data_IF_029840049886
#
_entry.id   IF_029840049886
#
_cell.length_a   1.000
_cell.length_b   1.000
_cell.length_c   1.000
_cell.angle_alpha   90.00
_cell.angle_beta   90.00
_cell.angle_gamma   90.00
#
_symmetry.space_group_name_H-M   'P 1'
#
loop_
_entity.id
_entity.type
_entity.pdbx_description
1 polymer ?
#
# COMPACT_ATOMS: atom_id res chain seq x y z
N UNK A 1 -20.26 88.63 -49.59
CA UNK A 1 -21.19 87.79 -49.23
C UNK A 1 -21.04 86.45 -49.59
N UNK A 2 -20.80 85.36 -48.51
CA UNK A 2 -20.77 84.14 -48.51
C UNK A 2 -21.70 83.27 -48.37
N UNK A 3 -22.02 82.88 -49.36
CA UNK A 3 -23.23 81.60 -49.80
C UNK A 3 -22.89 80.40 -49.09
N UNK A 4 -23.53 80.04 -48.64
CA UNK A 4 -23.45 78.87 -47.92
C UNK A 4 -24.25 77.65 -48.94
N UNK A 5 -23.62 76.79 -48.64
CA UNK A 5 -24.12 74.80 -49.63
C UNK A 5 -24.61 74.32 -48.55
N UNK A 6 -25.49 73.49 -48.97
CA UNK A 6 -26.68 73.14 -48.29
C UNK A 6 -26.69 71.91 -47.20
N UNK A 7 -27.18 71.76 -46.45
CA UNK A 7 -27.59 70.81 -45.04
C UNK A 7 -27.17 69.10 -45.82
N UNK A 8 -26.83 68.42 -44.48
CA UNK A 8 -26.48 67.24 -45.04
C UNK A 8 -27.80 66.13 -44.93
N UNK A 9 -28.05 65.38 -46.07
CA UNK A 9 -29.47 64.22 -45.86
C UNK A 9 -29.78 63.34 -44.83
N UNK A 10 -31.08 62.82 -44.46
CA UNK A 10 -31.19 61.59 -43.47
C UNK A 10 -30.68 60.35 -42.88
N UNK A 11 -29.86 60.34 -42.51
CA UNK A 11 -29.10 59.45 -42.11
C UNK A 11 -30.00 58.03 -41.77
N UNK A 12 -29.89 56.93 -42.87
CA UNK A 12 -30.36 55.84 -42.75
C UNK A 12 -30.51 55.20 -41.47
N UNK A 13 -31.57 54.69 -41.07
CA UNK A 13 -31.10 54.26 -39.69
C UNK A 13 -31.19 52.95 -40.02
N UNK A 14 -30.12 51.83 -40.07
CA UNK A 14 -29.50 50.36 -40.20
C UNK A 14 -31.00 49.80 -39.70
N UNK A 15 -31.38 48.39 -40.55
CA UNK A 15 -31.97 47.59 -40.37
C UNK A 15 -31.68 46.50 -39.40
N UNK A 16 -32.40 46.55 -38.52
CA UNK A 16 -32.43 45.29 -37.35
C UNK A 16 -32.57 44.29 -38.35
N UNK A 17 -31.02 43.12 -37.19
CA UNK A 17 -31.49 42.18 -38.01
C UNK A 17 -32.58 41.14 -37.40
N UNK A 18 -33.28 39.87 -37.88
CA UNK A 18 -34.19 39.35 -37.37
C UNK A 18 -34.21 38.25 -36.40
N UNK A 19 -34.62 37.82 -34.90
CA UNK A 19 -34.80 37.24 -33.83
C UNK A 19 -34.55 35.74 -34.56
N UNK A 20 -32.88 35.00 -33.84
CA UNK A 20 -32.36 33.98 -34.29
C UNK A 20 -33.71 33.01 -33.34
N UNK A 21 -33.63 31.87 -33.49
CA UNK A 21 -34.07 30.58 -33.13
C UNK A 21 -33.99 30.30 -31.51
N UNK A 22 -34.55 30.27 -30.53
CA UNK A 22 -34.56 29.95 -29.19
C UNK A 22 -34.31 28.70 -29.12
N UNK A 23 -33.14 27.98 -28.69
CA UNK A 23 -33.17 26.57 -28.26
C UNK A 23 -32.77 26.30 -26.83
N UNK A 24 -33.78 25.32 -26.64
CA UNK A 24 -33.65 25.17 -25.09
C UNK A 24 -32.52 24.78 -24.50
N UNK A 25 -32.28 24.35 -23.14
CA UNK A 25 -30.96 23.71 -22.43
C UNK A 25 -29.93 24.04 -23.15
N UNK A 26 -28.78 24.74 -22.50
CA UNK A 26 -27.32 25.27 -22.55
C UNK A 26 -26.67 24.32 -21.81
N UNK A 27 -25.56 24.14 -22.46
CA UNK A 27 -24.17 23.41 -22.33
C UNK A 27 -23.60 24.46 -21.79
N UNK A 28 -22.23 23.90 -20.60
CA UNK A 28 -21.69 24.59 -19.52
C UNK A 28 -20.33 25.53 -20.34
N UNK A 29 -20.00 26.54 -19.96
CA UNK A 29 -19.09 27.40 -21.03
C UNK A 29 -17.47 26.96 -21.43
N UNK A 30 -17.34 26.60 -22.85
CA UNK A 30 -16.06 26.44 -23.24
C UNK A 30 -15.25 27.57 -23.12
N UNK A 31 -14.20 27.39 -22.25
CA UNK A 31 -13.08 28.43 -22.32
C UNK A 31 -12.60 28.35 -23.79
N UNK A 32 -12.67 29.88 -24.11
CA UNK A 32 -12.52 30.09 -25.50
C UNK A 32 -10.98 30.20 -25.63
N UNK A 33 -9.81 30.07 -26.83
CA UNK A 33 -8.99 29.74 -27.19
C UNK A 33 -8.50 31.22 -27.36
N UNK A 34 -7.32 31.06 -26.71
CA UNK A 34 -6.59 32.84 -26.80
C UNK A 34 -6.43 32.98 -28.28
N UNK A 35 -6.16 33.93 -28.12
CA UNK A 35 -6.15 34.93 -29.62
C UNK A 35 -4.15 34.75 -30.35
N UNK A 36 -3.95 34.07 -31.39
CA UNK A 36 -3.24 33.44 -32.14
C UNK A 36 -2.26 34.84 -32.51
N UNK A 37 -0.97 35.91 -31.97
CA UNK A 37 -0.50 36.66 -32.15
C UNK A 37 0.72 35.74 -33.50
N UNK A 38 0.76 36.01 -34.53
CA UNK A 38 1.66 36.35 -35.75
C UNK A 38 2.91 36.18 -35.30
N UNK A 39 3.90 34.98 -35.42
CA UNK A 39 4.78 34.71 -34.90
C UNK A 39 5.68 35.11 -36.52
N UNK A 40 7.33 35.31 -35.78
CA UNK A 40 8.15 35.90 -37.11
C UNK A 40 8.75 34.68 -37.40
N UNK A 41 9.14 34.92 -38.95
CA UNK A 41 9.58 33.68 -40.18
C UNK A 41 10.96 33.27 -38.77
N UNK A 42 11.37 32.06 -38.48
CA UNK A 42 12.52 31.52 -38.30
C UNK A 42 12.54 30.53 -37.83
N UNK A 43 11.73 30.29 -36.64
CA UNK A 43 11.44 28.97 -35.86
C UNK A 43 10.62 28.00 -36.39
N UNK A 44 11.24 26.23 -36.31
CA UNK A 44 10.57 25.36 -36.55
C UNK A 44 9.15 25.16 -35.33
N UNK A 45 8.53 25.30 -35.69
CA UNK A 45 7.35 24.71 -34.84
C UNK A 45 7.03 23.54 -34.46
N UNK A 46 7.55 23.31 -33.40
CA UNK A 46 6.68 21.86 -32.48
C UNK A 46 5.40 21.66 -32.35
N UNK A 47 4.79 21.04 -33.50
CA UNK A 47 3.27 20.78 -32.96
C UNK A 47 2.81 19.76 -32.30
N UNK A 48 2.88 19.46 -31.17
CA UNK A 48 2.06 18.44 -30.27
C UNK A 48 1.00 17.70 -30.71
N UNK A 49 1.49 16.50 -30.77
CA UNK A 49 0.74 15.83 -31.15
C UNK A 49 -1.12 15.38 -30.53
N UNK A 50 -1.39 15.49 -31.13
CA UNK A 50 -3.38 15.45 -30.41
C UNK A 50 -3.60 13.82 -30.50
N UNK A 51 -3.90 13.33 -29.10
CA UNK A 51 -4.30 12.37 -28.56
C UNK A 51 -5.73 11.95 -29.41
N UNK A 52 -5.44 10.54 -30.07
CA UNK A 52 -6.36 9.74 -30.71
C UNK A 52 -6.73 9.17 -29.99
N UNK A 53 -8.48 9.04 -29.76
CA UNK A 53 -8.71 8.00 -28.82
C UNK A 53 -8.99 6.78 -29.14
N UNK A 54 -8.19 5.66 -28.48
CA UNK A 54 -8.13 3.94 -29.15
C UNK A 54 -9.81 3.86 -28.90
N UNK A 55 -10.61 2.94 -29.92
CA UNK A 55 -11.75 2.45 -29.23
C UNK A 55 -11.71 1.29 -28.56
N UNK A 56 -10.64 0.94 -28.26
CA UNK A 56 -10.07 -0.44 -26.85
C UNK A 56 -10.81 -0.01 -25.79
N UNK A 57 -10.50 1.15 -25.06
CA UNK A 57 -11.13 1.75 -23.82
C UNK A 57 -12.87 1.41 -24.02
N UNK A 58 -13.69 1.63 -24.58
CA UNK A 58 -14.96 1.13 -24.78
C UNK A 58 -15.15 -0.20 -24.78
N UNK A 59 -14.54 -1.39 -25.66
CA UNK A 59 -15.00 -2.39 -25.52
C UNK A 59 -14.21 -2.93 -24.19
N UNK A 60 -13.05 -2.66 -23.03
CA UNK A 60 -12.97 -3.08 -21.82
C UNK A 60 -14.56 -2.28 -20.82
N UNK A 61 -14.61 -1.37 -21.44
CA UNK A 61 -16.06 -0.89 -20.26
C UNK A 61 -17.29 -1.94 -20.76
N UNK A 62 -17.42 -2.57 -21.92
CA UNK A 62 -18.55 -3.43 -22.25
C UNK A 62 -18.26 -4.77 -21.80
N UNK A 63 -16.87 -5.26 -22.02
CA UNK A 63 -16.44 -6.74 -21.43
C UNK A 63 -16.75 -6.59 -19.86
N UNK A 64 -16.32 -5.68 -19.11
CA UNK A 64 -16.35 -5.23 -18.06
C UNK A 64 -17.68 -5.41 -17.20
N UNK A 65 -19.07 -4.81 -18.07
CA UNK A 65 -20.10 -4.86 -17.74
C UNK A 65 -21.08 -5.93 -17.74
N UNK A 66 -20.75 -6.66 -19.15
CA UNK A 66 -20.86 -8.12 -19.82
C UNK A 66 -20.44 -9.80 -18.88
N UNK A 67 -19.32 -9.06 -18.04
CA UNK A 67 -18.90 -9.82 -16.68
C UNK A 67 -19.72 -9.92 -16.04
N UNK A 68 -20.52 -8.88 -15.31
CA UNK A 68 -20.80 -8.95 -14.49
C UNK A 68 -22.09 -9.62 -14.06
N UNK A 69 -22.82 -10.26 -15.19
CA UNK A 69 -23.88 -11.28 -14.99
C UNK A 69 -23.96 -12.68 -15.24
N UNK A 70 -22.70 -13.26 -15.56
CA UNK A 70 -22.94 -14.48 -16.02
C UNK A 70 -21.91 -15.81 -15.22
N UNK A 71 -21.18 -15.27 -14.57
CA UNK A 71 -19.87 -16.02 -13.68
C UNK A 71 -19.20 -15.03 -12.48
N UNK A 72 -19.35 -15.15 -11.90
CA UNK A 72 -19.13 -14.32 -10.46
C UNK A 72 -18.33 -14.46 -9.84
N UNK A 73 -17.55 -15.73 -10.05
CA UNK A 73 -16.15 -15.96 -9.36
C UNK A 73 -14.96 -16.18 -9.66
N UNK A 74 -14.79 -16.92 -11.31
CA UNK A 74 -13.56 -17.36 -11.75
C UNK A 74 -12.83 -15.73 -12.44
N UNK A 75 -14.10 -14.86 -13.14
CA UNK A 75 -13.55 -13.77 -13.99
C UNK A 75 -12.92 -12.50 -13.27
N UNK A 76 -12.89 -12.57 -11.70
CA UNK A 76 -12.85 -11.21 -11.55
C UNK A 76 -11.28 -11.06 -11.37
N UNK A 77 -10.78 -11.82 -11.13
CA UNK A 77 -8.70 -11.72 -10.82
C UNK A 77 -8.27 -11.40 -12.32
N UNK A 78 -8.75 -11.77 -13.56
CA UNK A 78 -7.99 -11.45 -14.60
C UNK A 78 -8.56 -9.70 -14.79
N UNK A 79 -9.60 -9.28 -14.37
CA UNK A 79 -10.24 -8.03 -14.57
C UNK A 79 -9.16 -6.87 -13.59
N UNK A 80 -9.01 -7.24 -12.72
CA UNK A 80 -8.50 -6.38 -11.64
C UNK A 80 -7.20 -6.61 -12.25
N UNK A 81 -6.97 -7.55 -13.09
CA UNK A 81 -5.16 -7.49 -13.56
C UNK A 81 -5.21 -6.51 -14.47
N UNK A 82 -5.79 -6.46 -15.32
CA UNK A 82 -6.19 -6.06 -16.84
C UNK A 82 -6.53 -4.48 -16.61
N UNK A 83 -7.26 -4.04 -15.96
CA UNK A 83 -7.18 -2.77 -15.49
C UNK A 83 -6.12 -2.25 -14.43
N UNK A 84 -5.29 -3.20 -13.43
CA UNK A 84 -4.40 -2.55 -12.79
C UNK A 84 -2.89 -2.67 -13.85
N UNK A 85 -3.34 -3.04 -15.31
CA UNK A 85 -2.28 -2.92 -16.33
C UNK A 85 -2.61 -1.82 -17.51
N UNK A 86 -3.65 -1.60 -17.74
CA UNK A 86 -4.19 -0.68 -18.25
C UNK A 86 -4.07 1.09 -17.38
N UNK A 87 -3.83 0.94 -16.01
CA UNK A 87 -3.47 2.01 -15.39
C UNK A 87 -2.04 1.91 -15.39
N UNK A 88 -1.39 1.09 -15.41
CA UNK A 88 0.07 1.20 -15.99
C UNK A 88 0.50 1.81 -16.87
N UNK A 89 -0.06 1.19 -17.78
CA UNK A 89 0.58 1.88 -19.31
C UNK A 89 -0.15 3.20 -20.27
N UNK A 90 -1.53 3.93 -18.69
CA UNK A 90 -1.61 5.14 -19.11
C UNK A 90 -0.38 5.92 -18.63
N UNK A 91 -0.11 5.37 -16.90
CA UNK A 91 1.17 6.18 -16.45
C UNK A 91 2.30 6.49 -17.10
N UNK A 92 2.84 4.97 -17.86
CA UNK A 92 3.83 5.32 -19.02
C UNK A 92 3.72 6.48 -20.03
N UNK A 93 2.68 6.50 -20.46
CA UNK A 93 2.28 7.10 -21.64
C UNK A 93 2.70 8.63 -21.54
N UNK A 94 3.17 9.00 -20.57
CA UNK A 94 3.72 10.55 -20.78
C UNK A 94 2.81 10.89 -21.11
N UNK A 95 1.80 11.18 -20.71
CA UNK A 95 0.46 12.63 -21.41
C UNK A 95 0.14 12.37 -23.18
N UNK A 96 0.39 11.04 -23.47
CA UNK A 96 -0.30 10.66 -24.49
C UNK A 96 -1.38 10.11 -24.73
N UNK A 97 -1.95 9.60 -23.54
CA UNK A 97 -3.44 9.00 -23.00
C UNK A 97 -4.28 9.78 -22.13
N UNK A 98 -5.20 10.95 -22.50
CA UNK A 98 -5.83 11.31 -21.48
C UNK A 98 -7.64 10.41 -21.46
N UNK A 99 -7.89 10.34 -20.04
CA UNK A 99 -8.98 9.11 -19.65
C UNK A 99 -9.30 9.14 -18.27
N UNK A 100 -8.35 9.78 -17.45
CA UNK A 100 -8.14 8.87 -16.08
C UNK A 100 -9.55 9.10 -15.20
N UNK A 101 -10.46 9.93 -15.73
CA UNK A 101 -11.68 10.06 -14.86
C UNK A 101 -12.87 8.85 -15.10
N UNK A 102 -12.80 8.32 -16.48
CA UNK A 102 -13.26 6.99 -17.15
C UNK A 102 -12.85 5.48 -16.95
N UNK A 103 -11.34 5.99 -16.39
CA UNK A 103 -10.90 4.73 -15.57
C UNK A 103 -11.10 4.67 -14.11
N UNK A 104 -11.15 5.17 -13.64
CA UNK A 104 -11.39 5.80 -12.70
C UNK A 104 -13.19 5.37 -11.92
N UNK A 105 -13.82 5.54 -13.23
CA UNK A 105 -15.16 5.35 -13.40
C UNK A 105 -15.43 4.18 -12.71
N UNK A 106 -14.88 3.26 -13.55
CA UNK A 106 -14.56 1.57 -13.99
C UNK A 106 -14.13 0.81 -12.90
N UNK A 107 -13.09 1.29 -12.34
CA UNK A 107 -12.63 0.83 -10.71
C UNK A 107 -13.59 1.06 -9.71
N UNK A 108 -14.11 1.74 -9.78
CA UNK A 108 -15.20 2.65 -8.00
C UNK A 108 -16.39 1.71 -8.67
N UNK A 109 -16.93 1.65 -10.22
CA UNK A 109 -18.19 1.20 -9.84
C UNK A 109 -17.83 0.00 -10.08
N UNK A 110 -16.80 -0.78 -10.52
CA UNK A 110 -16.42 -2.09 -10.27
C UNK A 110 -16.10 -2.87 -8.61
N UNK A 111 -15.61 -1.92 -7.92
CA UNK A 111 -15.59 -2.46 -6.49
C UNK A 111 -16.61 -2.28 -5.71
N UNK A 112 -17.50 -1.13 -6.29
CA UNK A 112 -18.85 -1.14 -5.29
C UNK A 112 -20.00 -2.25 -5.79
N UNK A 113 -19.63 -2.68 -7.37
CA UNK A 113 -20.10 -3.66 -7.73
C UNK A 113 -19.91 -5.24 -7.19
N UNK A 114 -18.59 -5.00 -7.09
CA UNK A 114 -18.02 -6.28 -6.05
C UNK A 114 -18.52 -6.60 -4.74
N UNK A 115 -18.42 -5.32 -4.38
CA UNK A 115 -18.94 -5.38 -2.89
C UNK A 115 -20.63 -5.73 -2.92
N UNK A 116 -21.12 -4.89 -3.37
CA UNK A 116 -23.01 -5.28 -3.44
C UNK A 116 -22.54 -6.91 -3.94
N UNK A 117 -21.93 -7.25 -5.00
CA UNK A 117 -22.80 -8.92 -5.54
C UNK A 117 -21.90 -9.75 -4.04
N UNK A 118 -20.50 -9.64 -3.19
CA UNK A 118 -20.49 -10.24 -2.34
C UNK A 118 -21.41 -10.22 -1.11
N UNK A 119 -21.83 -9.07 -0.98
CA UNK A 119 -23.05 -9.05 0.14
C UNK A 119 -24.25 -9.62 -0.19
N UNK A 120 -24.82 -9.75 -1.22
CA UNK A 120 -25.85 -10.59 -1.95
C UNK A 120 -25.69 -11.86 -1.44
N UNK A 121 -24.79 -12.03 -2.24
CA UNK A 121 -23.93 -13.90 -2.17
C UNK A 121 -24.17 -14.17 -1.03
N UNK A 122 -23.55 -13.51 0.29
CA UNK A 122 -23.24 -13.61 1.43
C UNK A 122 -25.21 -14.08 2.52
N UNK A 123 -25.88 -13.31 1.91
CA UNK A 123 -27.02 -13.07 1.90
C UNK A 123 -27.99 -14.45 2.03
N UNK A 124 -27.74 -14.99 0.35
CA UNK A 124 -28.50 -15.79 -0.48
C UNK A 124 -27.54 -17.04 0.27
N UNK A 125 -26.32 -17.10 1.01
CA UNK A 125 -25.41 -18.18 1.58
C UNK A 125 -26.39 -18.70 2.84
N UNK A 126 -26.64 -17.47 3.72
CA UNK A 126 -27.27 -17.17 4.92
C UNK A 126 -28.65 -17.23 4.74
N UNK A 127 -29.34 -17.10 3.69
CA UNK A 127 -30.79 -17.77 3.87
C UNK A 127 -30.83 -19.52 3.20
N UNK A 128 -30.18 -19.55 2.32
CA UNK A 128 -30.43 -21.05 2.27
C UNK A 128 -29.71 -21.67 3.52
N UNK A 129 -28.80 -21.32 4.23
CA UNK A 129 -28.15 -22.25 5.88
C UNK A 129 -29.63 -22.16 6.39
N UNK A 130 -30.60 -21.22 6.90
CA UNK A 130 -31.42 -20.83 7.65
C UNK A 130 -32.68 -21.58 7.20
N UNK A 131 -32.58 -22.59 6.10
CA UNK A 131 -33.77 -23.12 5.71
C UNK A 131 -33.26 -24.90 5.88
N UNK A 132 -32.56 -24.90 7.33
CA UNK A 132 -31.93 -26.65 7.61
C UNK A 132 -32.36 -26.26 8.68
N UNK A 133 -33.34 -26.33 9.68
CA UNK A 133 -33.38 -26.49 10.88
C UNK A 133 -35.09 -27.30 11.31
N UNK A 134 -34.96 -28.48 11.34
CA UNK A 134 -36.50 -28.91 11.87
C UNK A 134 -35.56 -31.01 11.77
N UNK A 135 -36.11 -31.84 12.94
CA UNK A 135 -36.18 -32.38 13.12
C UNK A 135 -34.88 -32.64 13.67
N UNK A 136 -34.85 -33.52 14.79
CA UNK A 136 -35.61 -34.11 15.96
C UNK A 136 -35.09 -33.99 17.45
N UNK A 137 -35.91 -34.00 18.25
CA UNK A 137 -35.29 -34.47 19.80
C UNK A 137 -36.88 -34.45 20.35
N UNK A 138 -37.35 -35.95 20.42
CA UNK A 138 -38.86 -36.37 21.35
C UNK A 138 -38.12 -36.72 22.73
N UNK A 139 -38.77 -36.17 23.79
CA UNK A 139 -38.60 -36.62 24.95
C UNK A 139 -40.04 -37.52 25.54
N UNK A 140 -39.36 -38.45 26.32
CA UNK A 140 -40.09 -39.74 27.33
C UNK A 140 -39.29 -40.24 28.27
N UNK A 141 -39.97 -40.36 29.41
CA UNK A 141 -40.00 -40.15 31.12
C UNK A 141 -39.91 -41.00 31.94
N UNK A 142 -39.12 -40.54 33.38
CA UNK A 142 -39.24 -41.11 34.29
C UNK A 142 -38.97 -42.76 34.65
N UNK A 143 -37.86 -42.87 35.76
CA UNK A 143 -37.87 -43.11 37.32
C UNK A 143 -36.49 -44.28 37.81
N UNK A 144 -36.55 -43.31 39.11
CA UNK A 144 -35.70 -43.87 39.82
C UNK A 144 -35.96 -45.14 40.58
N UNK A 145 -35.01 -46.13 41.20
CA UNK A 145 -34.36 -45.41 42.44
C UNK A 145 -33.11 -46.06 42.96
N UNK A 146 -32.85 -45.52 44.17
CA UNK A 146 -31.45 -45.33 44.91
C UNK A 146 -30.52 -46.77 45.66
N UNK A 147 -29.23 -46.44 45.51
CA UNK A 147 -28.90 -47.03 47.47
C UNK A 147 -26.98 -46.64 46.68
N UNK A 148 -26.75 -45.66 47.68
CA UNK A 148 -26.32 -45.98 48.94
C UNK A 148 -24.70 -46.31 49.65
N UNK A 149 -24.23 -45.60 50.32
CA UNK A 149 -23.03 -46.36 50.97
C UNK A 149 -21.76 -45.18 50.49
N UNK A 150 -21.15 -44.40 51.38
CA UNK A 150 -19.97 -43.68 52.23
C UNK A 150 -18.56 -44.94 51.68
N UNK A 151 -17.25 -44.11 51.65
CA UNK A 151 -16.50 -44.47 52.43
C UNK A 151 -15.24 -43.14 52.27
N UNK A 152 -14.69 -41.94 52.27
CA UNK A 152 -13.37 -41.78 53.77
C UNK A 152 -12.04 -42.48 52.50
N UNK A 153 -11.42 -41.74 53.10
CA UNK A 153 -10.15 -41.61 53.50
C UNK A 153 -9.28 -40.40 52.45
N UNK A 154 -8.07 -39.28 53.17
CA UNK A 154 -7.47 -38.11 52.50
C UNK A 154 -6.21 -38.82 52.10
N UNK A 155 -6.01 -37.49 51.33
CA UNK A 155 -4.34 -37.11 50.59
C UNK A 155 -3.25 -37.59 51.78
N UNK A 156 -2.02 -38.07 51.34
CA UNK A 156 -1.14 -36.37 51.44
C UNK A 156 -0.09 -36.43 50.14
N UNK A 157 0.18 -34.99 49.92
CA UNK A 157 1.47 -34.51 49.51
C UNK A 157 2.37 -35.30 49.15
N UNK A 158 3.25 -35.29 48.07
CA UNK A 158 4.61 -34.97 47.95
C UNK A 158 4.82 -34.68 46.95
N UNK A 159 5.95 -33.40 47.02
CA UNK A 159 7.11 -32.86 45.64
C UNK A 159 7.63 -33.47 45.49
N UNK A 160 8.03 -33.25 44.24
CA UNK A 160 9.46 -33.13 43.11
C UNK A 160 9.43 -32.67 42.00
N UNK A 161 9.93 -31.37 41.67
CA UNK A 161 10.52 -31.17 40.47
C UNK A 161 12.09 -31.79 40.16
N UNK A 162 11.74 -32.34 38.47
CA UNK A 162 13.22 -32.21 38.42
C UNK A 162 13.35 -31.57 37.13
N UNK A 163 13.77 -30.15 37.23
CA UNK A 163 14.90 -29.62 36.42
C UNK A 163 15.88 -30.87 36.35
N UNK A 164 16.05 -31.50 34.90
CA UNK A 164 17.00 -32.15 34.01
C UNK A 164 16.74 -32.59 32.98
N UNK A 165 16.38 -32.26 31.90
CA UNK A 165 16.74 -32.69 30.45
C UNK A 165 18.23 -32.01 29.89
N UNK A 166 18.78 -32.64 28.88
CA UNK A 166 19.77 -32.77 28.90
C UNK A 166 19.80 -31.88 27.61
N UNK A 167 20.61 -30.68 27.43
CA UNK A 167 20.40 -29.88 26.08
C UNK A 167 21.33 -31.04 25.01
N UNK A 168 20.09 -31.40 24.39
CA UNK A 168 20.52 -32.16 23.02
C UNK A 168 20.46 -30.26 22.23
N UNK A 169 21.82 -30.80 21.71
CA UNK A 169 22.27 -29.53 19.95
C UNK A 169 20.44 -29.42 19.56
N UNK A 170 19.77 -28.41 19.75
CA UNK A 170 19.06 -27.74 18.54
C UNK A 170 19.59 -27.01 17.88
N UNK A 171 19.29 -27.55 16.06
CA UNK A 171 19.55 -26.00 15.25
C UNK A 171 18.41 -24.90 15.96
N UNK A 172 19.04 -24.06 16.04
CA UNK A 172 18.59 -22.54 15.86
C UNK A 172 17.06 -22.56 14.86
N UNK A 173 16.58 -22.30 15.31
CA UNK A 173 15.42 -22.34 15.04
C UNK A 173 15.15 -20.85 13.92
N UNK A 174 14.86 -21.27 13.04
CA UNK A 174 14.87 -20.20 11.86
C UNK A 174 13.68 -19.39 12.18
N UNK A 175 14.06 -17.75 12.53
CA UNK A 175 13.03 -17.01 13.51
C UNK A 175 11.64 -16.98 12.19
N UNK A 176 10.33 -17.38 13.12
CA UNK A 176 8.88 -17.24 11.93
C UNK A 176 9.47 -15.74 11.12
N UNK A 177 8.61 -15.79 10.11
CA UNK A 177 8.83 -14.81 9.03
C UNK A 177 10.10 -14.10 8.61
N UNK A 178 11.37 -15.08 8.67
CA UNK A 178 12.86 -15.24 7.96
C UNK A 178 12.72 -15.66 6.55
N UNK A 179 12.96 -15.06 5.88
CA UNK A 179 12.93 -15.11 4.37
C UNK A 179 14.72 -14.65 3.65
N UNK A 180 15.15 -15.41 2.55
CA UNK A 180 16.22 -14.83 1.84
C UNK A 180 16.06 -13.73 0.85
N UNK A 181 16.24 -12.91 0.09
CA UNK A 181 16.64 -12.09 -0.82
C UNK A 181 18.15 -11.97 -1.29
N UNK A 182 18.52 -12.76 -2.34
CA UNK A 182 19.25 -13.08 -2.79
C UNK A 182 20.38 -13.23 -1.31
N UNK A 183 21.17 -12.06 -1.02
CA UNK A 183 22.19 -11.94 0.34
C UNK A 183 21.82 -11.69 1.27
N UNK A 184 20.69 -10.79 0.90
CA UNK A 184 19.94 -10.06 2.14
C UNK A 184 18.85 -11.28 3.25
N UNK A 185 18.70 -11.05 4.49
CA UNK A 185 17.96 -11.80 5.12
C UNK A 185 16.63 -10.90 5.27
N UNK A 186 15.48 -10.91 5.69
CA UNK A 186 14.43 -10.13 5.56
C UNK A 186 13.27 -11.24 6.50
N UNK A 187 14.12 -10.77 7.82
CA UNK A 187 12.58 -11.48 9.40
C UNK A 187 11.53 -10.13 9.32
N UNK A 188 10.47 -11.08 8.89
CA UNK A 188 9.04 -9.84 9.13
C UNK A 188 8.35 -10.57 10.74
N UNK A 189 8.35 -9.58 11.89
CA UNK A 189 7.68 -9.74 12.42
C UNK A 189 6.31 -9.90 12.52
N UNK A 190 5.83 -10.93 13.42
CA UNK A 190 4.41 -11.05 13.40
C UNK A 190 3.60 -10.26 14.62
N UNK A 191 3.02 -9.47 13.94
CA UNK A 191 2.31 -8.34 15.04
C UNK A 191 1.48 -9.68 16.24
N UNK A 192 0.99 -10.41 15.63
CA UNK A 192 -0.09 -11.06 16.94
C UNK A 192 0.66 -12.30 17.26
N UNK A 193 2.28 -12.14 17.43
CA UNK A 193 3.24 -12.90 18.37
C UNK A 193 2.68 -12.53 19.99
N UNK A 194 2.65 -13.80 20.79
CA UNK A 194 2.67 -13.13 22.38
C UNK A 194 3.81 -12.76 23.05
N UNK A 195 4.98 -12.88 22.34
CA UNK A 195 6.32 -12.50 22.71
C UNK A 195 6.57 -10.91 22.52
N UNK A 196 7.12 -10.31 23.93
CA UNK A 196 7.75 -8.97 23.65
C UNK A 196 8.55 -8.76 22.61
N UNK A 197 8.46 -7.21 22.34
CA UNK A 197 9.55 -7.09 20.61
C UNK A 197 10.56 -7.59 21.26
N UNK A 198 11.47 -7.49 22.78
CA UNK A 198 12.96 -7.96 22.53
C UNK A 198 13.21 -9.39 22.50
N UNK A 199 12.06 -10.23 23.20
CA UNK A 199 12.26 -11.64 22.48
C UNK A 199 12.46 -11.89 21.06
N UNK A 200 11.07 -11.06 20.25
CA UNK A 200 11.50 -10.96 18.93
C UNK A 200 12.56 -10.74 18.15
N UNK A 201 13.37 -9.98 18.65
CA UNK A 201 14.77 -9.23 18.07
C UNK A 201 15.64 -10.13 18.62
N UNK A 202 15.88 -10.87 20.05
CA UNK A 202 16.81 -11.76 20.02
C UNK A 202 16.19 -13.02 18.93
N UNK A 203 14.87 -13.61 18.84
CA UNK A 203 14.85 -14.68 18.23
C UNK A 203 15.39 -14.50 16.41
N UNK A 204 15.15 -13.17 16.03
CA UNK A 204 15.74 -13.05 15.25
C UNK A 204 16.67 -12.51 14.42
N UNK A 205 18.00 -11.91 15.64
CA UNK A 205 19.66 -11.73 15.82
C UNK A 205 19.87 -13.55 15.86
N UNK A 206 19.60 -14.52 16.82
CA UNK A 206 19.98 -15.28 16.59
C UNK A 206 19.66 -16.11 15.27
N UNK A 207 19.18 -15.95 14.45
CA UNK A 207 18.79 -16.76 13.29
C UNK A 207 19.46 -15.98 12.01
N UNK A 208 20.18 -14.46 12.55
CA UNK A 208 21.12 -13.98 11.55
C UNK A 208 22.24 -14.17 10.90
N UNK A 209 22.62 -15.62 12.06
CA UNK A 209 24.04 -16.25 11.77
C UNK A 209 25.56 -15.18 11.76
N UNK A 210 25.93 -14.27 12.29
CA UNK A 210 26.52 -13.16 12.60
C UNK A 210 26.70 -12.07 11.71
N UNK A 211 25.52 -12.19 10.80
CA UNK A 211 25.17 -10.57 9.92
C UNK A 211 24.68 -9.89 10.75
N UNK A 212 25.29 -8.36 10.15
CA UNK A 212 24.45 -7.19 11.14
C UNK A 212 23.05 -7.55 11.00
N UNK A 213 22.81 -7.47 12.02
CA UNK A 213 20.68 -6.90 12.47
C UNK A 213 20.80 -5.76 12.32
N UNK A 214 20.03 -5.13 11.45
CA UNK A 214 19.06 -3.83 11.51
C UNK A 214 17.71 -3.93 10.85
N UNK A 215 17.15 -2.77 12.25
CA UNK A 215 15.74 -2.83 12.41
C UNK A 215 15.01 -1.77 11.67
N UNK A 216 14.00 -2.44 10.42
CA UNK A 216 13.83 -1.44 10.06
C UNK A 216 12.39 -1.38 10.28
N UNK A 217 11.45 0.02 10.61
CA UNK A 217 10.77 0.25 11.10
C UNK A 217 9.32 0.24 9.49
N UNK A 218 8.32 -0.53 9.89
CA UNK A 218 7.07 -0.48 9.00
C UNK A 218 5.98 -0.29 9.16
N UNK A 219 4.99 -0.46 8.63
CA UNK A 219 3.50 -0.12 8.19
C UNK A 219 2.65 -1.22 7.39
N UNK A 220 1.57 -0.89 7.44
CA UNK A 220 0.66 -1.76 6.18
C UNK A 220 0.54 -0.46 4.96
N UNK A 221 0.40 0.63 5.65
CA UNK A 221 0.12 1.91 4.68
C UNK A 221 1.57 1.97 3.97
N UNK A 222 2.76 1.82 4.60
CA UNK A 222 4.19 1.96 4.31
C UNK A 222 4.21 1.78 2.47
N UNK A 223 4.10 3.24 1.99
CA UNK A 223 4.12 2.74 0.62
C UNK A 223 5.50 2.24 0.43
N UNK A 224 6.69 3.88 0.88
CA UNK A 224 8.26 3.27 0.80
C UNK A 224 8.81 1.97 1.39
N UNK A 225 8.38 1.42 2.36
CA UNK A 225 8.80 0.14 3.12
C UNK A 225 9.08 -1.13 1.61
N UNK A 226 8.01 -1.08 0.85
CA UNK A 226 7.42 -1.93 -0.47
C UNK A 226 8.12 -1.29 -1.26
N UNK A 227 8.35 -0.64 -1.38
CA UNK A 227 9.40 0.45 -2.57
C UNK A 227 10.87 -0.35 -1.84
N UNK A 228 11.32 -0.37 -0.68
CA UNK A 228 12.63 -0.55 -0.45
C UNK A 228 12.85 -2.09 -0.77
N UNK A 229 11.55 -2.91 0.07
CA UNK A 229 11.64 -4.47 -0.01
C UNK A 229 11.35 -4.86 -1.75
N UNK A 230 10.87 -4.27 -2.90
CA UNK A 230 10.76 -4.73 -3.79
C UNK A 230 12.41 -4.41 -4.89
N UNK A 231 12.88 -3.60 -3.83
CA UNK A 231 14.56 -3.30 -4.67
C UNK A 231 15.62 -3.42 -4.21
N UNK A 232 15.03 -4.87 -3.11
CA UNK A 232 16.31 -5.63 -2.35
C UNK A 232 17.25 -6.35 -3.46
N UNK A 233 16.45 -7.20 -4.36
CA UNK A 233 16.56 -7.99 -5.50
C UNK A 233 17.83 -7.37 -6.34
N UNK A 234 17.59 -5.82 -6.55
CA UNK A 234 18.86 -5.04 -7.54
C UNK A 234 20.00 -5.70 -6.82
N UNK A 235 21.42 -5.71 -7.91
CA UNK A 235 22.55 -6.07 -7.62
C UNK A 235 22.79 -4.86 -7.07
N UNK A 236 22.69 -3.60 -6.90
CA UNK A 236 23.43 -2.88 -5.91
C UNK A 236 22.67 -2.36 -4.65
N UNK A 237 21.40 -2.87 -4.35
CA UNK A 237 21.05 -3.37 -2.68
C UNK A 237 21.46 -4.33 -2.25
N UNK A 238 21.89 -5.75 -3.44
CA UNK A 238 22.64 -6.91 -2.57
C UNK A 238 24.00 -6.62 -2.28
N UNK A 239 24.80 -5.78 -3.07
CA UNK A 239 25.91 -5.22 -2.39
C UNK A 239 26.42 -4.26 -1.09
N UNK A 240 25.33 -3.12 -1.36
CA UNK A 240 24.68 -2.59 -0.37
C UNK A 240 24.67 -2.81 0.92
N UNK A 241 23.91 -4.35 1.27
CA UNK A 241 23.29 -4.74 2.02
C UNK A 241 24.09 -6.22 2.35
N UNK A 242 25.15 -6.77 1.66
CA UNK A 242 26.09 -8.09 1.99
C UNK A 242 25.68 -7.98 3.50
N UNK A 243 25.84 -9.19 3.85
CA UNK A 243 25.50 -9.76 5.25
C UNK A 243 24.75 -9.29 6.05
N UNK A 244 23.40 -8.68 5.90
CA UNK A 244 22.58 -7.77 6.20
C UNK A 244 21.06 -8.84 7.06
N UNK A 245 20.82 -8.59 7.85
CA UNK A 245 19.45 -9.30 8.58
C UNK A 245 18.74 -8.27 8.88
N UNK A 246 18.11 -7.66 8.02
CA UNK A 246 16.98 -6.59 7.93
C UNK A 246 15.60 -6.78 8.46
N UNK A 247 15.47 -6.28 9.70
CA UNK A 247 14.31 -6.90 10.27
C UNK A 247 13.02 -6.03 10.60
N UNK A 248 11.52 -6.25 10.34
CA UNK A 248 10.35 -5.68 9.87
C UNK A 248 9.96 -5.66 11.16
N UNK A 249 9.70 -4.39 11.73
CA UNK A 249 8.71 -4.62 12.92
C UNK A 249 7.92 -3.31 12.48
N UNK A 250 6.40 -3.67 12.76
CA UNK A 250 4.74 -3.03 12.08
C UNK A 250 5.37 -1.64 13.48
N UNK A 251 5.27 -0.62 13.33
CA UNK A 251 5.11 0.83 14.19
C UNK A 251 3.91 1.27 14.84
N UNK A 252 2.79 0.30 14.61
CA UNK A 252 1.53 0.18 15.00
C UNK A 252 0.90 -0.94 15.74
N UNK A 253 1.89 -2.28 15.63
CA UNK A 253 1.57 -2.96 16.52
C UNK A 253 2.93 -2.87 18.07
N UNK A 254 3.77 -2.70 17.37
CA UNK A 254 4.82 -2.69 18.45
C UNK A 254 4.94 -1.05 19.04
N UNK A 255 4.50 -0.26 19.16
CA UNK A 255 4.28 1.32 19.01
C UNK A 255 5.36 1.33 20.52
N UNK A 256 4.72 1.13 21.61
CA UNK A 256 5.23 1.39 22.93
C UNK A 256 6.40 0.71 23.21
N UNK A 257 7.04 -0.72 22.65
CA UNK A 257 8.27 -1.06 22.91
C UNK A 257 9.43 -0.29 22.02
N UNK A 258 8.84 0.10 20.95
CA UNK A 258 9.68 0.98 19.94
C UNK A 258 10.15 2.22 20.55
N UNK A 259 9.30 2.43 21.41
CA UNK A 259 9.25 4.15 21.98
C UNK A 259 9.91 4.00 23.31
N UNK A 260 9.92 2.93 23.84
CA UNK A 260 11.08 2.23 24.76
C UNK A 260 12.27 2.19 24.68
N UNK A 261 12.84 1.89 23.24
CA UNK A 261 14.40 1.58 22.54
C UNK A 261 14.66 3.11 22.25
N UNK A 262 13.78 4.10 22.17
CA UNK A 262 14.11 5.55 21.44
C UNK A 262 14.12 5.29 20.30
N UNK A 263 12.99 4.47 19.34
CA UNK A 263 12.90 4.80 18.26
C UNK A 263 11.90 5.38 17.62
N UNK A 264 12.20 6.24 16.74
CA UNK A 264 11.13 6.56 15.77
C UNK A 264 9.92 5.97 15.27
N UNK A 265 9.22 6.25 15.38
CA UNK A 265 7.66 5.64 15.12
C UNK A 265 6.42 6.95 14.34
N UNK A 266 6.99 8.22 14.07
CA UNK A 266 6.23 9.08 13.53
C UNK A 266 6.08 9.30 12.49
N UNK A 267 7.43 8.98 12.12
CA UNK A 267 7.84 8.49 9.67
C UNK A 267 8.61 7.60 9.85
N UNK A 268 7.81 6.53 8.73
CA UNK A 268 8.41 5.20 8.74
C UNK A 268 8.73 5.82 6.58
N UNK A 269 9.92 4.92 6.82
CA UNK A 269 10.95 3.69 7.22
C UNK A 269 11.89 4.02 7.63
N UNK A 270 12.17 3.62 9.23
CA UNK A 270 13.71 4.48 9.48
C UNK A 270 14.47 3.23 9.57
N UNK A 271 15.98 2.62 9.58
CA UNK A 271 16.49 1.85 9.61
C UNK A 271 17.65 1.92 10.38
N UNK A 272 17.44 1.03 11.48
CA UNK A 272 18.77 1.01 13.01
C UNK A 272 19.35 0.22 13.03
N UNK A 273 20.76 0.14 13.09
CA UNK A 273 22.00 -0.87 12.98
C UNK A 273 21.62 -1.17 14.74
N UNK A 274 22.29 -2.47 14.83
CA UNK A 274 21.62 -3.01 16.04
C UNK A 274 23.64 -3.36 16.25
N UNK A 275 23.41 -2.92 17.65
CA UNK A 275 24.94 -3.80 18.08
C UNK A 275 24.61 -5.18 18.28
N UNK A 276 25.16 -6.09 19.65
CA UNK A 276 25.56 -7.12 19.62
C UNK A 276 24.66 -7.61 21.19
N UNK A 277 24.18 -6.49 22.06
CA UNK A 277 22.97 -6.24 22.91
C UNK A 277 21.93 -6.03 22.16
N UNK A 278 21.63 -5.94 20.95
CA UNK A 278 20.01 -5.51 20.40
C UNK A 278 19.86 -3.91 20.64
N UNK A 279 21.23 -3.25 21.11
CA UNK A 279 21.07 -1.57 21.13
C UNK A 279 20.56 -0.74 19.87
N UNK A 280 20.43 0.02 19.42
CA UNK A 280 20.29 0.85 18.38
C UNK A 280 21.52 1.87 18.55
N UNK A 281 22.40 1.89 17.74
CA UNK A 281 23.60 2.50 17.79
C UNK A 281 23.96 3.59 16.70
N UNK A 282 23.24 3.27 15.32
CA UNK A 282 23.04 4.35 14.54
C UNK A 282 21.71 4.21 13.67
N UNK A 283 21.60 5.12 12.94
CA UNK A 283 20.14 5.13 12.57
C UNK A 283 19.83 6.13 11.51
N UNK A 284 19.40 5.60 9.97
CA UNK A 284 18.95 6.29 8.85
C UNK A 284 17.57 6.30 8.47
N UNK A 285 16.88 7.22 8.19
CA UNK A 285 14.95 7.25 7.30
C UNK A 285 15.27 7.28 6.03
N UNK A 286 14.26 7.16 6.00
CA UNK A 286 13.96 6.87 4.09
C UNK A 286 14.36 8.76 3.40
N UNK A 287 14.23 9.50 4.33
CA UNK A 287 14.76 10.91 3.78
C UNK A 287 16.07 11.43 3.32
N UNK A 288 16.92 10.15 3.19
CA UNK A 288 18.68 9.86 3.12
C UNK A 288 18.40 10.35 1.56
N UNK A 289 17.56 10.02 1.21
CA UNK A 289 17.71 9.84 -0.28
C UNK A 289 16.45 10.60 -1.05
N UNK A 290 16.72 10.84 -2.37
CA UNK A 290 15.43 11.26 -3.37
C UNK A 290 14.34 10.30 -3.60
N UNK A 291 14.69 9.78 -4.86
CA UNK A 291 13.44 8.67 -5.04
C UNK A 291 13.78 7.58 -4.66
N UNK A 292 13.39 6.68 -4.12
CA UNK A 292 13.18 5.09 -3.72
C UNK A 292 13.77 3.96 -4.83
N UNK A 293 14.74 4.33 -5.69
CA UNK A 293 15.31 3.70 -6.18
C UNK A 293 16.70 2.96 -6.30
N UNK A 294 16.99 2.00 -6.53
CA UNK A 294 18.17 1.13 -5.78
C UNK A 294 19.56 2.05 -6.19
N UNK A 295 19.59 3.10 -7.28
CA UNK A 295 20.76 3.60 -7.65
C UNK A 295 20.72 4.95 -6.60
N UNK A 296 20.15 5.36 -5.97
CA UNK A 296 19.60 5.71 -4.87
C UNK A 296 20.06 5.58 -3.33
N UNK A 297 19.04 4.33 -3.00
CA UNK A 297 19.69 4.01 -1.87
C UNK A 297 20.60 3.45 -1.64
N UNK A 298 20.83 2.58 -2.18
CA UNK A 298 22.50 1.56 -2.50
C UNK A 298 23.73 2.45 -1.66
N UNK A 299 23.77 3.57 -1.96
CA UNK A 299 25.01 3.95 -1.60
C UNK A 299 25.24 5.04 -0.17
N UNK A 300 23.80 5.36 0.19
CA UNK A 300 23.81 5.67 1.54
C UNK A 300 23.55 4.39 2.88
N UNK A 301 23.25 3.17 2.17
CA UNK A 301 23.11 1.92 3.06
C UNK A 301 24.60 1.67 3.14
N UNK A 302 25.84 1.83 1.99
CA UNK A 302 26.87 1.39 1.97
C UNK A 302 27.21 2.13 3.07
N UNK A 303 26.94 3.59 3.27
CA UNK A 303 27.83 4.40 3.82
C UNK A 303 27.72 4.07 5.38
N UNK A 304 26.08 3.97 5.63
CA UNK A 304 25.58 3.78 7.03
C UNK A 304 26.25 2.53 7.23
N UNK A 305 25.95 1.41 6.51
CA UNK A 305 26.90 0.57 7.52
C UNK A 305 28.15 -0.20 7.78
N UNK A 306 29.02 0.87 6.74
CA UNK A 306 29.85 0.84 7.47
C UNK A 306 30.59 2.09 8.12
N UNK A 307 29.47 2.50 8.54
CA UNK A 307 29.99 3.87 9.62
C UNK A 307 30.19 4.85 8.99
N UNK A 308 30.70 5.28 7.64
CA UNK A 308 30.77 6.45 6.94
C UNK A 308 30.32 7.31 6.39
N UNK A 309 28.78 7.55 7.28
CA UNK A 309 27.60 8.27 6.81
C UNK A 309 27.80 9.63 7.85
N UNK A 310 28.59 10.55 7.14
CA UNK A 310 28.68 11.96 8.20
C UNK A 310 27.91 13.07 7.78
N UNK A 311 27.39 12.90 6.52
CA UNK A 311 26.71 13.99 6.20
C UNK A 311 25.11 13.61 5.86
N UNK A 312 24.64 13.97 6.43
CA UNK A 312 23.24 13.43 6.89
C UNK A 312 21.88 14.80 6.27
N UNK A 313 20.70 14.12 5.74
CA UNK A 313 19.82 15.60 5.50
C UNK A 313 18.94 14.71 6.79
N UNK A 314 19.12 13.95 7.75
CA UNK A 314 17.81 13.75 8.85
C UNK A 314 18.78 13.78 9.89
N UNK A 315 19.07 14.31 11.33
CA UNK A 315 19.95 13.40 12.13
C UNK A 315 19.21 12.27 12.61
N UNK A 316 20.21 11.86 13.03
CA UNK A 316 20.05 10.19 14.08
C UNK A 316 19.07 10.67 15.02
N UNK A 317 18.07 9.91 15.81
CA UNK A 317 17.42 10.11 17.13
C UNK A 317 18.24 9.66 18.08
N UNK A 318 19.46 8.92 17.55
CA UNK A 318 20.47 8.02 18.81
C UNK A 318 21.20 9.40 19.33
N UNK A 319 21.86 10.08 18.24
CA UNK A 319 22.89 11.05 19.05
C UNK A 319 21.84 12.76 19.23
N UNK A 320 22.17 13.14 20.39
CA UNK A 320 21.84 13.74 20.88
C UNK A 320 22.38 15.21 19.77
N UNK A 321 21.74 16.37 20.26
CA UNK A 321 21.96 17.34 19.65
C UNK A 321 23.26 17.72 19.56
N UNK A 322 24.16 17.97 18.55
CA UNK A 322 25.45 18.42 18.02
C UNK A 322 25.80 19.46 18.79
N UNK A 323 26.18 20.05 20.08
CA UNK A 323 26.39 21.18 19.90
C UNK A 323 27.55 21.87 19.34
#
# INVERSE_FOLDING_TARGET
>A
MHGYPPPPGPQGYGATPPPGPVSPYGAPPGFGAPPSFGSPPGFPAFAAPMPQTDGRAGIALVLGILSMTCAGFVAGIPAVILGLLAKRDIDRSGGARTGIGLALGGVVTGVIGTLASAAITLLVVAGIASGASEASNTPAPHAAPQDDRSDLVPEPDHAQNPKNQPKQGTAVPVAPGAKMVGAVQLVTLDPDDDRDLEDLLDAAAASAHGRTVVVQTSATWCGPCKEFETSLSDPRMQRALTNVTIVKVDVDAFKDDLKAMNIVTKSVPWFYKMDGELRPVDAISAGEWDANIPANMAPVFEAFLAGRLTKRREPSPLRGPQL
#
